data_IF_793880343868
#
_entry.id   IF_793880343868
#
_cell.length_a   1.000
_cell.length_b   1.000
_cell.length_c   1.000
_cell.angle_alpha   90.00
_cell.angle_beta   90.00
_cell.angle_gamma   90.00
#
_symmetry.space_group_name_H-M   'P 1'
#
loop_
_entity.id
_entity.type
_entity.pdbx_description
1 polymer ?
#
# COMPACT_ATOMS: atom_id res chain seq x y z
N UNK A 1 -61.68 33.22 -35.56
CA UNK A 1 -60.82 32.17 -35.47
C UNK A 1 -59.87 32.47 -36.78
N UNK A 2 -58.51 32.48 -36.14
CA UNK A 2 -57.82 30.96 -35.96
C UNK A 2 -56.20 31.38 -34.73
N UNK A 3 -56.24 30.06 -34.63
CA UNK A 3 -55.42 29.32 -33.46
C UNK A 3 -53.97 30.09 -33.20
N UNK A 4 -54.10 30.74 -32.10
CA UNK A 4 -52.45 30.66 -31.00
C UNK A 4 -51.83 29.35 -30.95
N UNK A 5 -50.51 29.43 -31.27
CA UNK A 5 -49.71 28.22 -31.07
C UNK A 5 -48.61 28.56 -29.87
N UNK A 6 -49.12 28.25 -28.62
CA UNK A 6 -47.80 28.12 -27.64
C UNK A 6 -46.88 26.87 -27.80
N UNK A 7 -45.85 27.59 -27.94
CA UNK A 7 -44.98 26.44 -27.58
C UNK A 7 -44.05 26.84 -26.60
N UNK A 8 -44.77 25.46 -25.55
CA UNK A 8 -44.36 25.34 -24.42
C UNK A 8 -42.63 24.69 -24.57
N UNK A 9 -41.82 25.58 -23.71
CA UNK A 9 -40.42 25.38 -23.88
C UNK A 9 -40.27 23.91 -22.74
N UNK A 10 -39.48 22.73 -23.04
CA UNK A 10 -39.04 21.52 -22.42
C UNK A 10 -37.70 22.05 -21.97
N UNK A 11 -37.43 22.60 -20.96
CA UNK A 11 -35.67 22.58 -20.01
C UNK A 11 -35.72 21.07 -19.32
N UNK A 12 -35.04 20.39 -20.50
CA UNK A 12 -34.47 19.11 -19.50
C UNK A 12 -33.49 19.57 -18.29
N UNK A 13 -33.90 18.68 -17.84
CA UNK A 13 -32.73 18.92 -16.30
C UNK A 13 -31.63 18.16 -17.06
N UNK A 14 -30.53 19.28 -16.99
CA UNK A 14 -28.59 18.55 -17.48
C UNK A 14 -28.57 17.87 -16.07
N UNK A 15 -28.22 16.42 -16.13
CA UNK A 15 -28.04 15.23 -15.22
C UNK A 15 -26.66 15.58 -15.51
N UNK A 16 -26.36 15.92 -14.34
CA UNK A 16 -24.90 15.71 -14.39
C UNK A 16 -23.96 15.12 -14.29
N UNK A 17 -23.48 14.41 -15.11
CA UNK A 17 -22.73 13.37 -15.32
C UNK A 17 -21.42 13.74 -14.30
N UNK A 18 -21.66 13.20 -13.24
CA UNK A 18 -20.22 13.15 -12.31
C UNK A 18 -19.11 12.30 -12.91
N UNK A 19 -18.43 12.69 -14.03
CA UNK A 19 -17.15 12.20 -14.44
C UNK A 19 -16.16 11.72 -13.80
N UNK A 20 -16.61 9.92 -13.65
CA UNK A 20 -15.37 9.20 -12.77
C UNK A 20 -14.26 9.66 -13.00
N UNK A 21 -13.46 10.22 -12.27
CA UNK A 21 -12.44 10.45 -12.31
C UNK A 21 -11.93 9.29 -11.58
N UNK A 22 -10.87 8.90 -12.39
CA UNK A 22 -9.92 7.62 -11.98
C UNK A 22 -9.62 7.59 -10.31
N UNK A 23 -9.93 6.38 -10.08
CA UNK A 23 -9.38 6.20 -8.74
C UNK A 23 -8.29 5.83 -8.40
N UNK A 24 -7.74 7.48 -8.24
CA UNK A 24 -6.03 7.31 -8.06
C UNK A 24 -5.52 6.31 -6.89
N UNK A 25 -5.23 5.73 -7.37
CA UNK A 25 -4.10 4.55 -6.59
C UNK A 25 -3.31 4.98 -5.12
N UNK A 26 -3.69 5.09 -3.98
CA UNK A 26 -2.98 5.13 -3.31
C UNK A 26 -1.25 4.82 -3.11
N UNK A 27 -0.61 6.04 -3.45
CA UNK A 27 1.03 5.31 -3.20
C UNK A 27 1.75 5.84 -2.20
N UNK A 28 2.46 4.56 -1.27
CA UNK A 28 3.22 5.92 -0.63
C UNK A 28 5.03 4.98 -1.34
N UNK A 29 5.87 6.32 -1.40
CA UNK A 29 7.46 6.24 -0.94
C UNK A 29 7.59 5.75 0.20
N UNK A 30 8.71 4.68 0.59
CA UNK A 30 9.30 4.74 1.76
C UNK A 30 10.59 4.62 1.79
N UNK A 31 11.60 5.05 2.98
CA UNK A 31 12.80 4.63 3.11
C UNK A 31 12.81 4.17 4.48
N UNK A 32 13.88 2.99 4.76
CA UNK A 32 13.94 3.00 5.98
C UNK A 32 15.15 2.18 6.30
N UNK A 33 15.83 2.26 7.95
CA UNK A 33 16.67 1.62 8.43
C UNK A 33 16.88 0.48 9.04
N UNK A 34 18.04 -0.31 8.97
CA UNK A 34 17.95 -1.71 10.27
C UNK A 34 18.08 -0.89 11.61
N UNK A 35 17.25 -1.54 12.44
CA UNK A 35 16.80 -1.03 13.58
C UNK A 35 17.52 -2.75 14.27
N UNK A 36 17.39 -3.87 13.65
CA UNK A 36 17.81 -4.93 14.88
C UNK A 36 17.30 -5.95 14.59
N UNK A 37 17.25 -6.64 15.57
CA UNK A 37 16.11 -8.14 15.26
C UNK A 37 15.60 -8.24 16.51
N UNK A 38 14.57 -8.83 16.48
CA UNK A 38 13.57 -9.11 17.56
C UNK A 38 13.10 -10.23 18.37
N UNK A 39 12.53 -10.08 19.16
CA UNK A 39 12.64 -11.54 20.28
C UNK A 39 11.84 -12.56 19.44
N UNK A 40 11.71 -13.01 18.69
CA UNK A 40 11.29 -13.93 17.49
C UNK A 40 12.36 -14.04 16.42
N UNK A 41 13.13 -13.34 16.25
CA UNK A 41 14.35 -13.35 15.47
C UNK A 41 14.07 -12.62 14.19
N UNK A 42 13.13 -12.00 14.05
CA UNK A 42 12.16 -11.08 12.98
C UNK A 42 13.15 -9.63 12.53
N UNK A 43 14.13 -10.18 11.16
CA UNK A 43 14.83 -8.44 11.24
C UNK A 43 13.35 -6.99 10.69
N UNK A 44 14.48 -5.98 12.05
CA UNK A 44 13.64 -4.79 11.69
C UNK A 44 13.97 -3.49 10.93
N UNK A 45 13.34 -3.15 10.37
CA UNK A 45 13.42 -1.49 9.93
C UNK A 45 12.67 -0.48 10.68
N UNK A 46 13.15 0.63 10.83
CA UNK A 46 12.44 2.04 10.96
C UNK A 46 12.67 3.00 9.76
N UNK A 47 11.83 3.98 9.36
CA UNK A 47 12.05 4.66 8.56
C UNK A 47 10.63 6.03 8.61
N UNK A 48 10.14 6.56 7.44
CA UNK A 48 9.71 7.09 6.63
C UNK A 48 8.63 6.36 5.80
N UNK A 49 7.82 7.21 5.47
CA UNK A 49 6.44 6.73 4.42
C UNK A 49 6.33 8.43 3.84
N UNK A 50 5.89 8.60 2.56
CA UNK A 50 5.55 10.39 2.32
C UNK A 50 4.58 9.23 1.09
N UNK A 51 3.90 10.79 0.71
CA UNK A 51 2.66 10.52 -0.49
C UNK A 51 1.39 10.68 -0.01
N UNK A 52 0.41 9.76 -0.70
CA UNK A 52 -0.92 9.46 -0.15
C UNK A 52 -1.21 9.83 1.32
N UNK A 53 0.74 9.27 2.28
CA UNK A 53 0.33 9.75 3.81
C UNK A 53 1.55 10.11 3.62
N UNK A 54 1.91 11.04 4.76
CA UNK A 54 3.20 11.03 5.29
C UNK A 54 3.23 10.56 6.98
N UNK A 55 4.54 9.81 7.19
CA UNK A 55 4.50 9.25 8.71
C UNK A 55 5.62 8.79 8.85
N UNK A 56 5.89 7.64 9.63
CA UNK A 56 6.53 6.79 10.40
C UNK A 56 6.41 5.39 9.76
N UNK A 57 6.85 4.66 9.30
CA UNK A 57 7.34 3.05 8.96
C UNK A 57 7.96 2.10 9.43
N UNK A 58 7.46 1.12 10.73
CA UNK A 58 8.30 -0.09 11.32
C UNK A 58 7.78 -1.07 10.25
N UNK A 59 9.02 -1.96 9.94
CA UNK A 59 8.52 -3.16 9.04
C UNK A 59 9.13 -4.47 9.79
N UNK A 60 9.19 -5.36 10.11
CA UNK A 60 9.40 -6.77 10.46
C UNK A 60 9.45 -7.51 9.61
N UNK A 61 10.32 -8.34 9.41
CA UNK A 61 10.73 -9.66 8.30
C UNK A 61 10.99 -10.33 9.00
N UNK A 62 10.39 -11.62 8.53
CA UNK A 62 10.87 -13.11 8.78
C UNK A 62 10.98 -14.12 7.51
N UNK A 63 11.88 -14.87 7.64
CA UNK A 63 12.59 -15.77 6.66
C UNK A 63 11.19 -16.48 6.52
N UNK A 64 10.57 -17.56 5.87
CA UNK A 64 9.44 -18.62 5.91
C UNK A 64 10.28 -20.11 6.01
N UNK A 65 10.67 -19.92 5.45
CA UNK A 65 12.15 -21.35 5.37
C UNK A 65 13.13 -20.90 6.28
N UNK A 66 13.56 -22.26 7.13
CA UNK A 66 14.13 -22.46 8.16
C UNK A 66 16.12 -21.34 7.81
N UNK A 67 16.44 -21.04 8.66
CA UNK A 67 17.69 -20.63 8.54
C UNK A 67 18.68 -21.30 8.06
N UNK A 68 18.70 -22.74 7.82
CA UNK A 68 19.71 -23.74 7.43
C UNK A 68 19.38 -23.58 5.97
N UNK A 69 18.01 -22.91 5.62
CA UNK A 69 18.24 -22.07 3.74
C UNK A 69 18.67 -21.04 3.34
N UNK A 70 18.89 -19.70 4.64
CA UNK A 70 18.63 -18.57 4.55
C UNK A 70 20.81 -18.66 3.30
N UNK A 71 21.34 -19.32 3.10
CA UNK A 71 21.95 -19.94 1.71
C UNK A 71 21.86 -19.49 0.93
N UNK A 72 20.16 -19.31 0.44
CA UNK A 72 19.67 -19.39 -0.50
C UNK A 72 19.82 -18.08 -0.51
N UNK A 73 20.18 -17.18 -1.88
CA UNK A 73 19.66 -15.83 -1.87
C UNK A 73 18.66 -15.36 -2.36
N UNK A 74 17.71 -16.20 -2.81
CA UNK A 74 16.48 -16.21 -2.65
C UNK A 74 15.49 -16.54 -1.44
N UNK A 75 15.05 -15.34 -0.62
CA UNK A 75 14.45 -15.84 0.24
C UNK A 75 12.92 -15.63 0.40
N UNK A 76 12.03 -16.44 0.71
CA UNK A 76 10.30 -16.49 0.63
C UNK A 76 9.83 -15.70 2.29
N UNK A 77 9.66 -14.67 2.64
CA UNK A 77 9.43 -13.78 3.41
C UNK A 77 8.16 -13.61 3.79
N UNK A 78 7.92 -13.27 4.89
CA UNK A 78 6.92 -12.58 5.50
C UNK A 78 6.92 -11.37 6.45
N UNK A 79 6.16 -10.44 6.03
CA UNK A 79 6.67 -9.17 6.46
C UNK A 79 5.10 -8.37 7.34
N UNK A 80 5.45 -7.84 8.63
CA UNK A 80 4.31 -7.45 9.30
C UNK A 80 5.24 -5.48 8.92
N UNK A 81 4.18 -4.97 8.35
CA UNK A 81 4.14 -3.31 8.19
C UNK A 81 3.28 -2.60 9.30
N UNK A 82 3.79 -1.73 9.90
CA UNK A 82 3.23 -0.30 10.87
C UNK A 82 3.57 0.80 10.51
N UNK A 83 2.28 1.28 9.58
CA UNK A 83 2.62 3.06 9.59
C UNK A 83 1.88 3.96 10.22
N UNK A 84 2.60 4.84 11.34
CA UNK A 84 1.93 5.46 11.88
C UNK A 84 2.28 7.35 11.61
N UNK A 85 0.78 7.79 11.00
CA UNK A 85 0.53 8.92 9.88
C UNK A 85 0.14 9.41 10.61
N UNK A 86 0.64 11.10 9.84
CA UNK A 86 -0.14 12.30 10.10
C UNK A 86 -1.52 12.69 8.60
N UNK A 87 -2.37 13.09 9.32
CA UNK A 87 -3.16 12.36 10.72
C UNK A 87 -3.57 11.05 10.84
N UNK A 88 -3.37 10.94 12.18
CA UNK A 88 -3.69 9.56 12.92
C UNK A 88 -4.83 8.67 12.78
N UNK A 89 -5.58 9.41 11.67
CA UNK A 89 -6.85 8.82 11.24
C UNK A 89 -6.70 7.85 9.94
N UNK A 90 -4.98 7.92 9.25
CA UNK A 90 -4.34 7.48 8.25
C UNK A 90 -3.32 6.17 8.68
N UNK A 91 -3.48 6.22 9.57
CA UNK A 91 -2.42 4.91 10.39
C UNK A 91 -3.01 3.44 9.65
N UNK A 92 -2.43 2.92 9.37
CA UNK A 92 -2.44 0.89 9.34
C UNK A 92 -1.33 0.14 9.29
N UNK A 93 -1.97 -1.33 9.77
CA UNK A 93 -0.82 -2.52 9.51
C UNK A 93 -1.47 -3.03 8.63
N UNK A 94 0.04 -3.37 8.30
CA UNK A 94 -0.47 -4.75 6.73
C UNK A 94 0.07 -5.90 6.87
N UNK A 95 0.18 -6.87 6.78
CA UNK A 95 0.61 -8.63 6.37
C UNK A 95 0.89 -8.13 5.45
N UNK A 96 2.05 -8.57 4.52
CA UNK A 96 2.61 -8.86 2.97
C UNK A 96 3.41 -10.15 3.14
N UNK A 97 3.63 -10.98 1.93
CA UNK A 97 4.33 -12.53 1.85
C UNK A 97 5.00 -12.08 0.81
N UNK A 98 6.00 -12.81 0.07
CA UNK A 98 7.03 -12.66 -1.01
C UNK A 98 8.11 -12.77 -1.26
N UNK A 99 9.18 -12.36 -2.28
CA UNK A 99 10.20 -12.96 -2.02
C UNK A 99 11.11 -11.54 -1.70
N UNK A 100 12.56 -11.98 -1.29
CA UNK A 100 13.63 -11.20 -1.28
C UNK A 100 15.06 -11.68 -2.04
N UNK A 101 15.18 -11.40 -3.41
CA UNK A 101 16.35 -11.49 -3.61
C UNK A 101 17.43 -10.99 -3.13
N UNK A 102 18.16 -11.07 -2.39
CA UNK A 102 19.30 -10.46 -1.88
C UNK A 102 20.58 -10.74 -2.97
N UNK A 103 20.76 -11.41 -3.63
CA UNK A 103 21.43 -10.92 -5.11
C UNK A 103 21.53 -9.71 -5.81
N UNK A 104 20.24 -9.59 -5.97
CA UNK A 104 19.72 -8.05 -7.02
C UNK A 104 19.11 -7.09 -5.64
N UNK A 105 19.51 -7.64 -4.59
CA UNK A 105 18.83 -6.37 -3.51
C UNK A 105 17.30 -5.80 -4.10
N UNK A 106 16.75 -7.15 -4.56
CA UNK A 106 15.12 -6.48 -4.54
C UNK A 106 13.58 -6.91 -3.89
N UNK A 107 13.14 -6.44 -3.74
CA UNK A 107 11.92 -7.22 -2.81
C UNK A 107 10.38 -7.06 -3.98
N UNK A 108 9.35 -8.00 -3.72
CA UNK A 108 8.12 -7.97 -4.18
C UNK A 108 7.51 -8.23 -3.26
N UNK A 109 6.85 -7.98 -2.25
CA UNK A 109 5.58 -8.32 -1.61
C UNK A 109 4.71 -8.10 -1.79
N UNK A 110 3.27 -8.71 -1.75
CA UNK A 110 1.78 -8.40 -1.58
C UNK A 110 1.06 -9.13 -0.04
N UNK A 111 0.10 -8.39 0.09
CA UNK A 111 -0.89 -9.10 0.70
C UNK A 111 -1.70 -8.11 1.01
N UNK A 112 -2.30 -7.82 2.69
CA UNK A 112 -3.85 -7.08 2.37
C UNK A 112 -3.11 -5.60 3.73
N UNK A 113 -3.99 -4.81 4.29
CA UNK A 113 -4.21 -3.71 5.29
C UNK A 113 -5.02 -4.64 6.17
N UNK A 114 -4.76 -5.26 7.31
CA UNK A 114 -5.44 -5.84 8.46
C UNK A 114 -5.65 -5.06 9.48
N UNK A 115 -5.64 -3.76 9.41
CA UNK A 115 -6.18 -2.86 10.43
C UNK A 115 -6.02 -1.54 10.11
N UNK A 116 -6.67 -0.60 10.76
CA UNK A 116 -6.47 0.85 10.68
C UNK A 116 -7.21 1.62 9.04
N UNK A 117 -6.82 2.07 8.07
CA UNK A 117 -6.87 3.00 7.37
C UNK A 117 -6.70 2.46 5.88
N UNK A 118 -8.35 2.19 5.03
CA UNK A 118 -8.22 1.46 3.90
C UNK A 118 -8.00 -0.27 4.41
N UNK A 119 -8.22 -0.73 5.51
CA UNK A 119 -8.03 -2.02 6.05
C UNK A 119 -9.40 -3.14 4.43
N UNK A 120 -8.92 -4.27 4.35
CA UNK A 120 -8.97 -4.84 3.61
C UNK A 120 -8.79 -4.61 2.32
N UNK A 121 -7.96 -3.30 1.84
CA UNK A 121 -7.46 -3.01 0.60
C UNK A 121 -6.31 -3.98 0.49
N UNK A 122 -5.88 -4.21 -0.69
CA UNK A 122 -4.59 -5.14 -1.27
C UNK A 122 -3.77 -3.86 -1.27
N UNK A 123 -2.04 -4.54 -0.96
CA UNK A 123 -0.87 -4.04 -0.53
C UNK A 123 0.23 -4.38 -1.63
N UNK A 124 0.64 -4.13 -2.64
CA UNK A 124 1.99 -4.64 -3.30
C UNK A 124 2.97 -3.42 -2.93
N UNK A 125 4.13 -4.03 -2.72
CA UNK A 125 5.52 -3.40 -2.51
C UNK A 125 6.38 -3.71 -3.39
N UNK A 126 7.38 -2.93 -3.59
CA UNK A 126 8.27 -3.06 -4.72
C UNK A 126 9.62 -2.40 -4.26
N UNK A 127 10.83 -2.84 -3.61
CA UNK A 127 11.77 -2.31 -3.53
C UNK A 127 12.91 -2.27 -3.84
N UNK A 128 14.29 -1.70 -3.72
CA UNK A 128 15.73 -2.32 -3.53
C UNK A 128 15.98 -2.03 -2.03
N UNK A 129 17.20 -3.11 -1.85
CA UNK A 129 18.25 -2.89 -0.69
C UNK A 129 19.14 -2.20 -1.29
N UNK A 130 20.10 -1.10 -0.41
CA UNK A 130 21.08 -0.72 -0.52
C UNK A 130 21.80 -0.44 0.98
N UNK A 131 22.73 -1.24 0.83
CA UNK A 131 23.62 -1.38 2.02
C UNK A 131 22.42 -2.19 3.50
N UNK A 132 21.68 -3.31 2.86
CA UNK A 132 20.39 -3.94 3.69
C UNK A 132 19.31 -3.09 3.93
N UNK A 133 19.21 -2.07 3.28
CA UNK A 133 18.33 -0.74 3.83
C UNK A 133 16.92 -0.88 3.01
N UNK A 134 15.91 -1.43 3.19
CA UNK A 134 14.96 -1.19 2.14
C UNK A 134 14.23 0.05 1.70
N UNK A 135 14.32 0.82 0.11
CA UNK A 135 13.68 1.49 -0.16
C UNK A 135 12.88 1.24 -1.26
N UNK A 136 11.78 1.98 -1.47
CA UNK A 136 10.94 1.52 -2.50
C UNK A 136 9.59 2.18 -2.50
N UNK A 137 8.14 1.64 -2.96
CA UNK A 137 6.79 1.55 -3.12
C UNK A 137 5.91 1.05 -2.91
N UNK A 138 5.00 1.22 -1.54
CA UNK A 138 3.97 0.68 -1.30
C UNK A 138 2.63 1.07 -2.19
N UNK A 139 2.46 0.43 -3.04
CA UNK A 139 0.68 0.67 -3.97
C UNK A 139 -0.29 -0.11 -2.80
N UNK A 140 -1.50 1.06 -3.22
CA UNK A 140 -2.62 0.31 -1.74
C UNK A 140 -3.83 0.62 -2.94
N UNK A 141 -3.49 -0.59 -3.75
CA UNK A 141 -4.98 -1.02 -4.10
C UNK A 141 -6.39 -1.26 -3.63
N UNK A 142 -7.56 0.20 -3.62
CA UNK A 142 -8.12 -0.02 -2.80
C UNK A 142 -9.46 -1.00 -3.17
N UNK A 143 -10.10 -2.07 -2.38
CA UNK A 143 -10.75 -3.25 -2.20
C UNK A 143 -12.11 -2.69 -3.03
N UNK A 144 -12.91 -3.04 -4.20
CA UNK A 144 -13.95 -3.03 -4.49
C UNK A 144 -14.74 -3.49 -3.90
N UNK A 145 -14.91 -2.98 -2.37
CA UNK A 145 -16.57 -3.87 -1.69
C UNK A 145 -17.77 -3.75 -2.70
N UNK A 146 -18.07 -5.03 -2.99
CA UNK A 146 -19.04 -5.92 -3.06
C UNK A 146 -19.99 -5.25 -2.18
N UNK A 147 -20.79 -4.24 -2.26
CA UNK A 147 -22.19 -3.88 -1.78
C UNK A 147 -23.20 -5.17 -1.12
#
# INVERSE_FOLDING_TARGET
>A
MPFLAALLGLVLPRQAVRNGQPRQIPQLAFSSEFAGVDQDGNCKWEGRVEGAVAGRVTIALHQVESPLEASNPVWHVRSRWKVAAAPRARSFEAELEGMVDWKTGSSQLSGTITSGWMKGAWVQEEARFVNGDPRGVLRIIPSLAVR
#
